data_IF_276404697641
#
_entry.id   IF_276404697641
#
_cell.length_a   1.000
_cell.length_b   1.000
_cell.length_c   1.000
_cell.angle_alpha   90.00
_cell.angle_beta   90.00
_cell.angle_gamma   90.00
#
_symmetry.space_group_name_H-M   'P 1'
#
loop_
_entity.id
_entity.type
_entity.pdbx_description
1 polymer ?
#
# COMPACT_ATOMS: atom_id res chain seq x y z
N UNK A 1 21.30 23.17 -0.83
CA UNK A 1 20.98 22.03 -2.13
C UNK A 1 19.73 21.94 -1.63
N UNK A 2 19.30 22.32 -3.16
CA UNK A 2 17.68 22.61 -3.52
C UNK A 2 16.61 21.65 -2.83
N UNK A 3 16.21 21.61 -1.84
CA UNK A 3 14.61 20.49 -1.68
C UNK A 3 13.74 21.02 -2.72
N UNK A 4 13.67 20.96 -3.52
CA UNK A 4 12.66 20.98 -4.41
C UNK A 4 11.38 20.81 -3.94
N UNK A 5 10.46 20.87 -3.60
CA UNK A 5 9.20 20.59 -3.59
C UNK A 5 9.27 19.40 -4.15
N UNK A 6 8.49 18.30 -3.03
CA UNK A 6 7.80 17.12 -4.16
C UNK A 6 7.13 17.26 -4.86
N UNK A 7 6.83 16.82 -5.73
CA UNK A 7 6.07 16.98 -7.06
C UNK A 7 4.63 16.68 -6.37
N UNK A 8 3.72 17.42 -6.88
CA UNK A 8 2.43 16.78 -6.49
C UNK A 8 2.28 15.86 -7.10
N UNK A 9 1.32 15.12 -6.04
CA UNK A 9 0.46 13.98 -6.47
C UNK A 9 -0.65 14.03 -7.74
N UNK A 10 -0.26 13.22 -8.93
CA UNK A 10 -1.06 13.27 -9.75
C UNK A 10 -1.77 12.55 -9.97
N UNK A 11 -1.92 11.42 -9.65
CA UNK A 11 -2.55 10.47 -9.41
C UNK A 11 -3.17 10.48 -7.89
N UNK A 12 -4.49 8.76 -7.89
CA UNK A 12 -4.90 8.74 -6.88
C UNK A 12 -4.35 7.89 -5.98
N UNK A 13 -4.60 7.94 -4.46
CA UNK A 13 -4.18 6.85 -3.08
C UNK A 13 -4.45 5.47 -3.96
N UNK A 14 -5.34 4.98 -4.27
CA UNK A 14 -5.60 3.96 -4.98
C UNK A 14 -4.53 3.79 -6.07
N UNK A 15 -4.21 4.23 -6.91
CA UNK A 15 -3.33 4.02 -8.14
C UNK A 15 -1.64 3.61 -7.27
N UNK A 16 -1.16 4.62 -6.40
CA UNK A 16 0.42 4.46 -5.74
C UNK A 16 0.29 3.78 -4.64
N UNK A 17 -1.07 3.24 -3.76
CA UNK A 17 -1.31 2.13 -3.41
C UNK A 17 -0.89 0.65 -3.81
N UNK A 18 -1.64 0.45 -5.20
CA UNK A 18 -1.37 -0.80 -6.03
C UNK A 18 0.62 -0.97 -6.55
N UNK A 19 0.92 0.37 -6.81
CA UNK A 19 2.47 0.32 -6.68
C UNK A 19 2.98 -0.14 -5.67
N UNK A 20 2.79 0.57 -4.68
CA UNK A 20 3.58 0.01 -3.30
C UNK A 20 3.30 -1.15 -3.05
N UNK A 21 2.55 -1.53 -2.77
CA UNK A 21 1.60 -3.45 -2.73
C UNK A 21 2.70 -3.99 -3.66
N UNK A 22 3.02 -3.90 -4.95
CA UNK A 22 3.58 -4.53 -6.14
C UNK A 22 5.44 -4.47 -5.87
N UNK A 23 5.72 -3.00 -5.27
CA UNK A 23 7.33 -3.56 -4.64
C UNK A 23 7.54 -4.09 -3.43
N UNK A 24 6.41 -3.97 -2.59
CA UNK A 24 6.55 -4.17 -0.98
C UNK A 24 6.30 -5.82 -1.02
N UNK A 25 5.23 -6.19 -2.22
CA UNK A 25 5.76 -7.88 -2.28
C UNK A 25 6.93 -8.41 -2.96
N UNK A 26 7.58 -7.65 -3.86
CA UNK A 26 8.94 -7.79 -5.05
C UNK A 26 9.87 -8.00 -3.47
N UNK A 27 10.09 -7.08 -2.36
CA UNK A 27 11.15 -6.66 -1.78
C UNK A 27 11.04 -8.16 -0.63
N UNK A 28 9.59 -9.04 -0.39
CA UNK A 28 9.38 -9.63 0.82
C UNK A 28 9.56 -10.73 -0.36
N UNK A 29 9.79 -11.64 -1.74
CA UNK A 29 10.35 -12.31 -2.51
C UNK A 29 11.74 -12.54 -2.60
N UNK A 30 12.39 -11.23 -2.33
CA UNK A 30 13.55 -10.87 -2.39
C UNK A 30 14.41 -11.08 -1.13
N UNK A 31 13.85 -10.77 0.09
CA UNK A 31 14.20 -10.93 1.14
C UNK A 31 14.35 -12.04 1.32
N UNK A 32 13.07 -12.90 0.81
CA UNK A 32 13.06 -14.78 1.30
C UNK A 32 14.40 -15.67 0.13
N UNK A 33 14.32 -14.42 -0.67
CA UNK A 33 15.46 -15.25 -1.64
C UNK A 33 17.06 -15.11 -0.75
N UNK A 34 17.19 -13.84 -0.55
CA UNK A 34 18.64 -13.64 0.25
C UNK A 34 18.63 -14.57 1.20
N UNK A 35 17.75 -15.00 2.15
CA UNK A 35 17.86 -15.89 2.64
C UNK A 35 18.07 -17.31 2.63
N UNK A 36 17.55 -18.07 1.96
CA UNK A 36 18.03 -19.01 0.60
C UNK A 36 19.45 -19.10 0.35
N UNK A 37 19.36 -18.02 -0.36
CA UNK A 37 21.02 -18.50 -0.88
C UNK A 37 22.18 -17.93 -0.13
N UNK A 38 21.24 -17.10 0.76
CA UNK A 38 22.59 -17.09 2.26
C UNK A 38 23.60 -18.27 2.39
N UNK A 39 22.38 -19.53 2.25
CA UNK A 39 22.57 -20.46 2.85
C UNK A 39 23.72 -21.92 1.57
N UNK A 40 23.25 -21.17 0.43
CA UNK A 40 23.46 -22.42 -0.63
C UNK A 40 24.52 -21.27 -1.44
N UNK A 41 24.56 -20.37 -2.22
CA UNK A 41 25.13 -19.82 -2.97
C UNK A 41 25.32 -18.03 -2.52
N UNK A 42 26.14 -17.92 -1.92
CA UNK A 42 26.31 -16.37 -1.15
C UNK A 42 26.70 -15.42 -1.87
N UNK A 43 27.81 -15.92 -3.33
CA UNK A 43 27.97 -15.47 -4.56
C UNK A 43 27.07 -14.28 -5.20
N UNK A 44 25.60 -14.64 -5.08
CA UNK A 44 24.52 -14.22 -5.54
C UNK A 44 24.13 -13.13 -4.84
N UNK A 45 24.07 -13.10 -3.45
CA UNK A 45 23.77 -12.03 -2.72
C UNK A 45 23.94 -10.92 -3.36
N UNK A 46 24.90 -10.49 -4.16
CA UNK A 46 25.21 -8.91 -4.51
C UNK A 46 24.13 -8.82 -5.18
N UNK A 47 23.85 -9.40 -6.47
CA UNK A 47 22.70 -9.03 -7.27
C UNK A 47 21.30 -8.83 -6.29
N UNK A 48 21.27 -9.42 -5.66
CA UNK A 48 19.40 -9.94 -4.88
C UNK A 48 19.73 -8.13 -3.47
N UNK A 49 20.72 -7.96 -3.31
CA UNK A 49 20.85 -6.41 -2.76
C UNK A 49 20.98 -5.57 -3.57
N UNK A 50 21.41 -5.94 -4.88
CA UNK A 50 21.14 -4.57 -5.76
C UNK A 50 19.19 -4.20 -6.19
N UNK A 51 19.26 -5.45 -6.30
CA UNK A 51 17.18 -5.53 -6.58
C UNK A 51 16.40 -5.03 -5.36
N UNK A 52 16.96 -5.34 -4.06
CA UNK A 52 16.23 -5.07 -3.20
C UNK A 52 16.39 -3.22 -3.18
N UNK A 53 17.51 -2.85 -3.25
CA UNK A 53 18.19 -1.27 -3.12
C UNK A 53 17.06 -0.19 -4.03
N UNK A 54 17.19 -1.09 -5.41
CA UNK A 54 15.53 -0.42 -6.74
C UNK A 54 14.56 -0.66 -6.41
N UNK A 55 13.88 -1.89 -5.59
CA UNK A 55 12.66 -1.87 -5.24
C UNK A 55 12.31 -1.29 -4.47
N UNK A 56 13.48 -1.36 -3.29
CA UNK A 56 12.53 0.14 -2.11
C UNK A 56 12.49 1.26 -2.54
N UNK A 57 13.81 1.68 -3.60
CA UNK A 57 13.72 3.25 -4.20
C UNK A 57 12.26 3.62 -4.86
N UNK A 58 12.75 2.66 -5.92
CA UNK A 58 10.38 2.82 -6.07
C UNK A 58 9.95 2.92 -5.20
N UNK A 59 9.69 1.53 -4.39
CA UNK A 59 9.01 2.02 -3.02
C UNK A 59 8.61 3.33 -2.30
N UNK A 60 9.70 3.86 -2.40
CA UNK A 60 9.47 5.26 -1.17
C UNK A 60 9.04 6.06 -1.42
N UNK A 61 9.78 6.12 -3.02
CA UNK A 61 8.92 7.40 -3.65
C UNK A 61 7.50 7.37 -4.00
N UNK A 62 7.29 6.32 -4.45
CA UNK A 62 5.43 5.94 -4.41
C UNK A 62 4.95 5.86 -2.83
N UNK A 63 5.22 5.28 -2.07
CA UNK A 63 5.11 5.67 -0.73
C UNK A 63 4.97 7.17 0.11
N UNK A 64 5.61 7.55 -0.62
CA UNK A 64 5.19 9.21 -0.38
C UNK A 64 4.45 10.07 -1.14
N UNK A 65 3.45 9.42 -2.34
CA UNK A 65 3.11 10.08 -2.83
C UNK A 65 1.58 9.44 -2.59
N UNK A 66 1.87 8.13 -2.20
CA UNK A 66 0.32 7.42 -1.29
C UNK A 66 0.20 8.34 -0.16
N UNK A 67 1.34 8.05 0.72
CA UNK A 67 0.82 9.14 2.08
C UNK A 67 0.52 9.87 1.78
N UNK A 68 1.12 10.98 0.76
CA UNK A 68 0.23 12.38 0.50
C UNK A 68 -1.24 12.93 -0.13
N UNK A 69 -1.67 11.60 -0.29
CA UNK A 69 -3.05 11.31 -1.04
C UNK A 69 -3.64 10.66 0.01
N UNK A 70 -3.21 9.94 1.17
CA UNK A 70 -4.22 9.63 1.99
C UNK A 70 -5.17 10.24 3.01
N UNK A 71 -5.59 10.34 3.15
CA UNK A 71 -6.94 10.45 4.09
C UNK A 71 -7.35 9.68 5.14
N UNK A 72 -7.60 9.94 6.52
CA UNK A 72 -7.30 10.95 7.16
C UNK A 72 -5.16 10.84 7.20
N UNK A 73 -4.80 12.03 7.69
CA UNK A 73 -3.20 12.39 7.71
C UNK A 73 -2.68 11.86 8.54
N UNK A 74 -3.62 10.68 9.64
CA UNK A 74 -2.45 10.02 10.70
C UNK A 74 -2.40 8.83 9.87
N UNK A 75 -3.25 8.26 8.73
CA UNK A 75 -2.68 7.21 8.27
C UNK A 75 -1.60 7.52 6.78
N UNK A 76 -1.29 8.61 6.32
CA UNK A 76 -0.39 8.84 5.76
C UNK A 76 0.87 9.21 6.42
N UNK A 77 1.01 9.49 7.81
CA UNK A 77 1.82 9.28 8.65
C UNK A 77 2.16 8.29 8.91
N UNK A 78 1.68 7.04 9.21
CA UNK A 78 1.68 5.95 9.24
C UNK A 78 2.58 5.25 8.27
N UNK A 79 1.65 5.32 7.14
CA UNK A 79 2.30 4.88 5.74
C UNK A 79 3.89 5.02 5.35
N UNK A 80 3.98 6.48 5.77
CA UNK A 80 5.62 6.80 5.58
C UNK A 80 6.48 6.73 6.77
N UNK A 81 6.33 6.47 7.93
CA UNK A 81 6.96 6.29 8.94
C UNK A 81 6.65 4.27 8.39
N UNK A 82 6.29 3.61 8.19
CA UNK A 82 6.10 1.75 7.89
C UNK A 82 7.04 1.84 6.77
N UNK A 83 7.26 2.80 5.78
CA UNK A 83 8.09 2.51 4.66
C UNK A 83 9.50 3.24 4.64
N UNK A 84 9.89 4.18 5.87
CA UNK A 84 11.19 4.52 6.77
C UNK A 84 11.43 3.34 7.60
N UNK A 85 10.50 2.57 8.09
CA UNK A 85 11.59 1.61 9.17
C UNK A 85 11.48 0.31 8.02
N UNK A 86 10.77 -0.27 7.00
CA UNK A 86 11.34 -0.98 5.99
C UNK A 86 12.56 -0.44 5.21
N UNK A 87 12.66 0.38 5.03
CA UNK A 87 14.21 1.04 4.14
C UNK A 87 15.50 0.82 5.60
N UNK A 88 15.22 0.97 6.75
CA UNK A 88 15.94 0.70 8.06
C UNK A 88 16.42 -0.83 7.94
N UNK A 89 15.22 -1.87 7.83
CA UNK A 89 15.35 -3.01 7.71
C UNK A 89 16.37 -3.73 6.09
N UNK A 90 15.87 -3.23 4.60
CA UNK A 90 16.52 -3.54 4.20
C UNK A 90 18.06 -2.93 3.68
N UNK A 91 18.43 -1.51 4.04
CA UNK A 91 20.01 -1.42 4.54
C UNK A 91 20.76 -2.20 5.41
N UNK A 92 20.03 -2.87 6.44
CA UNK A 92 20.61 -3.71 7.40
C UNK A 92 20.89 -5.13 6.48
N UNK A 93 19.33 -6.08 5.92
CA UNK A 93 20.02 -6.94 5.17
C UNK A 93 20.78 -6.56 4.50
N UNK A 94 21.23 -5.44 3.35
CA UNK A 94 22.04 -5.56 1.86
C UNK A 94 23.43 -5.35 2.73
N UNK A 95 23.73 -4.92 4.01
CA UNK A 95 24.79 -4.80 4.70
C UNK A 95 25.33 -6.39 4.97
N UNK A 96 24.71 -7.35 5.60
CA UNK A 96 24.51 -8.27 5.75
C UNK A 96 25.10 -9.33 4.80
N UNK A 97 24.66 -9.42 3.76
CA UNK A 97 24.53 -9.81 2.46
C UNK A 97 26.01 -9.53 1.92
N UNK A 98 26.47 -8.36 1.97
CA UNK A 98 27.99 -7.72 1.61
C UNK A 98 28.80 -8.42 2.54
N UNK A 99 28.86 -8.24 3.99
CA UNK A 99 29.79 -9.01 5.16
C UNK A 99 30.04 -10.45 4.43
N UNK A 100 28.82 -11.23 4.07
CA UNK A 100 28.67 -12.55 4.16
C UNK A 100 29.66 -12.95 2.46
N UNK A 101 29.39 -11.80 1.82
CA UNK A 101 30.40 -12.35 0.56
C UNK A 101 31.46 -12.53 0.82
N UNK A 102 32.04 -11.72 1.41
CA UNK A 102 33.41 -11.31 1.82
C UNK A 102 33.93 -12.50 2.49
N UNK A 103 32.73 -12.69 3.24
CA UNK A 103 33.08 -14.28 4.34
C UNK A 103 32.04 -15.43 4.01
N UNK A 104 32.44 -15.97 3.30
CA UNK A 104 31.07 -16.85 3.34
C UNK A 104 30.74 -17.89 3.81
N UNK A 105 31.45 -17.94 4.57
CA UNK A 105 32.04 -19.37 5.43
C UNK A 105 31.47 -18.65 7.34
N UNK A 106 31.13 -17.31 7.68
CA UNK A 106 30.77 -17.14 8.69
C UNK A 106 29.26 -17.24 9.08
N UNK A 107 29.05 -18.54 9.85
CA UNK A 107 27.93 -18.45 10.73
C UNK A 107 27.34 -17.65 11.12
N UNK A 108 28.08 -16.95 11.72
CA UNK A 108 27.33 -15.78 12.41
C UNK A 108 26.46 -14.17 11.64
N UNK A 109 27.41 -14.04 10.75
CA UNK A 109 27.31 -13.13 10.05
C UNK A 109 25.88 -13.67 8.53
N UNK A 110 26.34 -15.20 8.53
CA UNK A 110 24.62 -15.18 7.94
C UNK A 110 23.34 -15.49 8.84
N UNK A 111 23.28 -15.78 9.83
CA UNK A 111 22.31 -16.00 11.24
C UNK A 111 21.79 -14.67 10.92
N UNK A 112 22.36 -13.61 11.36
CA UNK A 112 22.09 -12.51 11.32
C UNK A 112 21.03 -11.67 10.57
N UNK A 113 21.40 -12.46 9.05
CA UNK A 113 21.23 -12.14 7.52
C UNK A 113 19.45 -12.84 7.71
N UNK A 114 19.29 -14.10 7.98
CA UNK A 114 18.59 -14.89 7.94
C UNK A 114 17.42 -13.73 9.08
N UNK A 115 18.05 -13.39 10.14
CA UNK A 115 17.01 -12.34 11.38
C UNK A 115 16.46 -11.13 10.81
N UNK A 116 17.51 -10.28 9.59
CA UNK A 116 17.52 -9.23 8.95
C UNK A 116 16.28 -9.23 7.84
N UNK A 117 16.85 -10.63 7.24
CA UNK A 117 15.59 -10.57 6.13
C UNK A 117 14.30 -10.96 6.67
N UNK A 118 13.87 -11.64 7.84
CA UNK A 118 12.43 -12.04 8.52
C UNK A 118 11.88 -10.58 9.19
N UNK A 119 12.88 -10.06 9.66
CA UNK A 119 12.32 -8.72 9.93
C UNK A 119 12.22 -7.72 8.88
N UNK A 120 12.47 -7.55 7.59
CA UNK A 120 12.36 -7.19 6.31
C UNK A 120 11.02 -7.39 5.74
N UNK A 121 10.33 -9.04 5.86
CA UNK A 121 9.37 -9.59 5.80
C UNK A 121 8.26 -9.04 6.37
N UNK A 122 8.24 -9.09 7.62
CA UNK A 122 7.57 -8.31 8.95
C UNK A 122 7.02 -6.63 8.39
N UNK A 123 8.38 -6.22 8.63
CA UNK A 123 7.98 -4.80 8.27
C UNK A 123 7.28 -4.58 6.29
N UNK A 124 7.17 -4.97 5.90
CA UNK A 124 6.49 -5.15 4.03
C UNK A 124 4.97 -5.29 4.98
N UNK A 125 4.78 -6.47 5.86
CA UNK A 125 3.12 -6.72 5.91
C UNK A 125 3.05 -5.49 6.85
N UNK A 126 3.66 -4.83 7.40
CA UNK A 126 3.27 -3.22 8.25
C UNK A 126 2.75 -2.67 7.32
N UNK A 127 3.61 -2.20 6.24
CA UNK A 127 3.09 -1.21 5.31
C UNK A 127 1.87 -1.73 4.22
N UNK A 128 1.67 -3.05 4.50
CA UNK A 128 0.81 -3.43 3.36
C UNK A 128 -0.68 -2.67 4.41
N UNK A 129 -0.29 -3.62 5.83
CA UNK A 129 -1.81 -3.03 6.48
C UNK A 129 -1.87 -1.64 6.92
N UNK A 130 -1.02 -0.63 6.75
CA UNK A 130 -1.48 0.55 6.77
C UNK A 130 -1.46 1.53 5.82
N UNK A 131 -1.33 0.59 4.51
CA UNK A 131 -2.03 0.99 2.92
C UNK A 131 -3.76 0.31 2.73
N UNK A 132 -4.02 -1.05 3.26
CA UNK A 132 -4.89 -1.17 3.56
C UNK A 132 -6.61 -0.56 4.24
N UNK A 133 -5.67 0.25 5.52
CA UNK A 133 -6.09 1.42 6.58
C UNK A 133 -6.62 2.44 5.30
N UNK A 134 -6.08 2.93 4.56
CA UNK A 134 -5.92 3.90 3.83
C UNK A 134 -7.08 3.92 2.72
N UNK A 135 -7.52 2.48 2.46
CA UNK A 135 -8.33 2.47 1.50
C UNK A 135 -9.72 2.04 2.02
N UNK A 136 -9.49 2.24 3.24
CA UNK A 136 -11.08 2.37 3.66
C UNK A 136 -11.92 3.77 3.66
N UNK A 137 -11.59 4.22 3.55
CA UNK A 137 -11.80 6.01 3.73
C UNK A 137 -12.34 5.89 1.81
N UNK A 138 -11.93 5.81 0.70
CA UNK A 138 -12.00 5.67 -0.63
C UNK A 138 -13.09 4.67 -0.65
N UNK A 139 -13.03 3.63 -0.06
CA UNK A 139 -14.35 2.09 -0.15
C UNK A 139 -15.10 2.88 0.50
N UNK A 140 -15.52 3.83 1.89
CA UNK A 140 -16.83 4.14 2.19
C UNK A 140 -17.51 5.11 1.04
N UNK A 141 -16.60 6.06 0.67
CA UNK A 141 -17.27 7.21 -0.55
C UNK A 141 -17.20 6.09 -1.91
N UNK A 142 -17.36 5.32 -2.30
CA UNK A 142 -17.28 4.29 -3.49
C UNK A 142 -19.14 3.66 -2.76
N UNK A 143 -19.09 3.33 -1.69
CA UNK A 143 -20.47 2.78 -1.11
C UNK A 143 -21.20 4.02 -1.46
N UNK A 144 -21.48 4.98 -0.89
CA UNK A 144 -21.77 6.01 -0.41
C UNK A 144 -22.74 6.31 -2.17
N UNK A 145 -21.38 6.97 -3.07
CA UNK A 145 -22.00 6.65 -4.12
C UNK A 145 -22.91 6.10 -5.12
N UNK A 146 -22.38 4.56 -4.90
CA UNK A 146 -23.66 3.23 -5.13
C UNK A 146 -24.61 3.50 -4.57
N UNK A 147 -24.73 3.89 -3.16
CA UNK A 147 -26.16 4.48 -2.87
C UNK A 147 -27.28 5.23 -3.23
N UNK A 148 -26.37 6.57 -3.44
CA UNK A 148 -26.95 7.48 -4.25
C UNK A 148 -27.27 7.67 -5.41
N UNK A 149 -26.71 6.56 -6.25
CA UNK A 149 -27.40 6.27 -8.33
C UNK A 149 -28.38 5.39 -7.62
N UNK A 150 -28.53 4.35 -6.52
CA UNK A 150 -30.06 4.22 -6.65
C UNK A 150 -31.05 4.76 -6.29
N UNK A 151 -30.75 5.44 -5.33
CA UNK A 151 -31.71 6.51 -4.83
C UNK A 151 -32.49 7.14 -6.11
N UNK A 152 -31.24 7.81 -7.44
CA UNK A 152 -31.62 8.34 -8.28
C UNK A 152 -32.63 7.57 -9.02
N UNK A 153 -32.09 6.46 -8.94
CA UNK A 153 -32.61 5.57 -9.75
C UNK A 153 -34.56 4.90 -9.34
N UNK A 154 -34.72 4.99 -8.31
CA UNK A 154 -36.04 4.91 -7.60
C UNK A 154 -36.43 6.13 -7.66
N UNK A 155 -36.04 7.63 -7.46
CA UNK A 155 -36.63 8.58 -8.07
C UNK A 155 -37.13 8.51 -9.15
N UNK A 156 -36.00 8.36 -10.26
CA UNK A 156 -36.66 8.08 -11.35
C UNK A 156 -37.68 7.22 -11.95
N UNK A 157 -37.70 6.08 -11.25
CA UNK A 157 -39.01 5.32 -11.27
C UNK A 157 -40.11 5.82 -11.08
N UNK A 158 -39.98 6.76 -10.27
CA UNK A 158 -41.14 7.26 -9.18
C UNK A 158 -41.91 8.37 -10.04
N UNK A 159 -40.98 9.08 -10.69
CA UNK A 159 -41.56 10.37 -11.83
C UNK A 159 -41.97 9.56 -12.95
N UNK A 160 -41.37 7.91 -13.21
CA UNK A 160 -42.23 7.67 -14.50
C UNK A 160 -43.73 7.17 -14.03
N UNK A 161 -43.65 6.63 -12.68
CA UNK A 161 -45.35 6.10 -12.18
C UNK A 161 -45.89 7.24 -12.40
N UNK A 162 -45.34 8.37 -12.28
CA UNK A 162 -46.34 9.78 -11.83
C UNK A 162 -46.64 10.13 -13.23
N UNK A 163 -46.04 10.31 -14.07
CA UNK A 163 -46.04 10.85 -15.08
C UNK A 163 -46.88 9.84 -16.22
N UNK A 164 -46.94 8.50 -15.62
CA UNK A 164 -47.87 7.57 -16.42
C UNK A 164 -49.27 7.38 -15.51
N UNK A 165 -49.75 8.11 -14.45
CA UNK A 165 -50.96 8.34 -14.16
C UNK A 165 -51.17 7.09 -13.36
N UNK A 166 -49.94 6.86 -13.08
CA UNK A 166 -50.21 4.92 -12.31
C UNK A 166 -49.58 4.98 -10.30
N UNK A 167 -48.97 6.07 -10.35
CA UNK A 167 -48.25 5.99 -9.15
C UNK A 167 -49.99 6.71 -8.33
N UNK A 168 -50.14 5.45 -7.28
CA UNK A 168 -51.20 5.61 -6.63
C UNK A 168 -50.96 6.38 -4.96
N UNK A 169 -52.07 6.76 -4.25
CA UNK A 169 -51.62 7.26 -2.90
C UNK A 169 -51.90 5.55 -2.11
N UNK A 170 -50.57 5.18 -1.60
CA UNK A 170 -51.01 4.26 -0.26
C UNK A 170 -51.17 5.05 1.15
N UNK A 171 -52.51 4.83 1.09
CA UNK A 171 -53.17 4.99 2.17
C UNK A 171 -53.77 6.86 2.33
N UNK A 172 -54.73 7.01 3.32
CA UNK A 172 -55.01 8.39 3.08
C UNK A 172 -54.32 9.59 3.61
N UNK A 173 -52.95 9.07 3.18
CA UNK A 173 -52.28 10.47 3.74
C UNK A 173 -52.06 11.42 2.44
N UNK A 174 -52.51 12.83 3.14
CA UNK A 174 -52.67 14.00 2.36
C UNK A 174 -51.58 14.87 2.27
N UNK A 175 -50.93 15.56 1.48
CA UNK A 175 -49.98 16.17 1.21
C UNK A 175 -49.16 17.52 2.83
N UNK A 176 -50.52 17.46 3.77
CA UNK A 176 -50.44 18.19 4.66
C UNK A 176 -49.82 17.09 5.72
N UNK A 177 -49.85 15.79 5.87
CA UNK A 177 -49.19 14.77 6.53
C UNK A 177 -47.09 14.65 6.46
N UNK A 178 -46.43 14.93 5.90
CA UNK A 178 -45.01 15.31 5.18
C UNK A 178 -45.29 16.73 4.76
#
# INVERSE_FOLDING_TARGET
>A
LDEGTPPDPKGTFVDYQTTVVKYSKAIAVTAQEMMTKSVTNPEELGGLASQMTNDYGHLALQGRMAAATAEPEEIGFQIRTRVQELGHGCIFLVQKAGALQICPTDSYTKRELIECARAVTEKVSLVLSALQAGNKGTQACITAASAVSGIIADLDTTIMFATAGTLNAENNESFADH
#
